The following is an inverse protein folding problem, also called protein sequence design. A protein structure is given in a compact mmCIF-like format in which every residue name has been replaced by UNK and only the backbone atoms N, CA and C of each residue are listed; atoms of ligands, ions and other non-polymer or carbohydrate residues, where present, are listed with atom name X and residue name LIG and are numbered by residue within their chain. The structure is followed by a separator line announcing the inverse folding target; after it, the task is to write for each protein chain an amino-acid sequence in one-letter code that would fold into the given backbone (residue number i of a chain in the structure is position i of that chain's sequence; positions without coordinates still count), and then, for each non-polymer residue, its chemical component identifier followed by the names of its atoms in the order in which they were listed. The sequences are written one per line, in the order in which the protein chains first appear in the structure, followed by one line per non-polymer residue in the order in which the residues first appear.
data_IF_530402181556
#
_entry.id   IF_530402181556
#
_cell.length_a   1.000
_cell.length_b   1.000
_cell.length_c   1.000
_cell.angle_alpha   90.00
_cell.angle_beta   90.00
_cell.angle_gamma   90.00
#
_symmetry.space_group_name_H-M   'P 1'
#
loop_
_entity.id
_entity.type
_entity.pdbx_description
1 polymer ?
#
# COMPACT_ATOMS: atom_id res chain seq x y z
N UNK A 1 -14.64 34.78 -0.79
CA UNK A 1 -13.73 34.33 -1.67
C UNK A 1 -13.21 34.10 -3.19
N UNK A 2 -12.33 34.18 -3.77
CA UNK A 2 -12.70 34.12 -5.43
C UNK A 2 -11.71 32.84 -5.87
N UNK A 3 -12.47 31.82 -6.27
CA UNK A 3 -12.37 30.69 -6.56
C UNK A 3 -12.24 30.91 -7.89
N UNK A 4 -12.33 31.61 -8.41
CA UNK A 4 -11.95 32.52 -9.52
C UNK A 4 -10.62 32.53 -10.29
N UNK A 5 -9.94 33.22 -9.47
CA UNK A 5 -8.32 33.36 -9.70
C UNK A 5 -7.40 32.37 -9.27
N UNK A 6 -8.00 31.16 -8.44
CA UNK A 6 -7.10 30.29 -8.10
C UNK A 6 -7.54 29.03 -9.58
N UNK A 7 -8.93 29.30 -10.34
CA UNK A 7 -9.01 28.81 -11.34
C UNK A 7 -8.28 29.04 -12.44
N UNK A 8 -8.34 30.43 -12.66
CA UNK A 8 -7.57 31.15 -13.84
C UNK A 8 -6.09 30.45 -13.49
N UNK A 9 -5.51 30.92 -12.78
CA UNK A 9 -3.54 30.38 -12.26
C UNK A 9 -3.72 29.08 -12.42
N UNK A 10 -4.90 28.41 -12.46
CA UNK A 10 -4.59 26.61 -13.00
C UNK A 10 -4.78 25.93 -14.13
N UNK A 11 -5.31 27.12 -14.74
CA UNK A 11 -5.87 27.02 -16.62
C UNK A 11 -4.86 27.38 -17.29
N UNK A 12 -4.11 28.46 -16.88
CA UNK A 12 -2.94 28.74 -17.39
C UNK A 12 -2.07 28.03 -17.84
N UNK A 13 -1.84 26.84 -16.58
CA UNK A 13 -0.46 26.20 -16.94
C UNK A 13 -0.98 24.77 -17.21
N UNK A 14 -2.11 24.55 -17.87
CA UNK A 14 -2.79 23.16 -18.32
C UNK A 14 -2.35 22.94 -19.65
N UNK A 15 -1.55 22.68 -20.54
CA UNK A 15 -1.25 22.76 -21.90
C UNK A 15 -1.98 21.16 -21.87
N UNK A 16 -2.69 20.86 -23.27
CA UNK A 16 -3.26 19.58 -23.20
C UNK A 16 -2.63 18.81 -24.07
N UNK A 17 -1.42 19.18 -24.47
CA UNK A 17 -0.51 18.35 -25.50
C UNK A 17 0.84 18.21 -24.48
N UNK A 18 0.92 18.07 -23.36
CA UNK A 18 2.58 17.34 -22.78
C UNK A 18 2.06 15.96 -22.07
N UNK A 19 2.43 15.35 -21.93
CA UNK A 19 2.58 14.15 -21.29
C UNK A 19 2.86 14.26 -19.83
N UNK A 20 1.37 13.81 -19.29
CA UNK A 20 1.14 14.43 -17.54
C UNK A 20 2.38 13.72 -16.77
N UNK A 21 2.96 12.62 -16.92
CA UNK A 21 4.28 12.37 -16.40
C UNK A 21 5.28 13.12 -16.20
N UNK A 22 5.44 14.00 -16.98
CA UNK A 22 6.59 15.04 -17.74
C UNK A 22 6.50 16.71 -16.58
N UNK A 23 5.21 16.82 -15.97
CA UNK A 23 4.95 18.03 -16.09
C UNK A 23 5.09 17.95 -14.05
N UNK A 24 5.73 18.96 -13.99
CA UNK A 24 5.86 19.48 -12.10
C UNK A 24 4.28 19.24 -11.52
N UNK A 25 3.80 18.73 -11.28
CA UNK A 25 2.58 18.53 -10.54
C UNK A 25 2.57 18.96 -9.18
N UNK A 26 1.89 19.71 -8.57
CA UNK A 26 1.33 19.98 -7.33
C UNK A 26 0.14 18.92 -6.91
N UNK A 27 0.03 19.16 -5.02
CA UNK A 27 -1.07 18.69 -4.64
C UNK A 27 -1.39 20.41 -3.60
N UNK A 28 -2.57 20.36 -4.46
CA UNK A 28 -3.66 21.56 -3.74
C UNK A 28 -4.76 21.42 -3.05
N UNK A 29 -4.02 21.01 -1.44
CA UNK A 29 -4.81 20.75 -0.31
C UNK A 29 -5.97 21.73 0.13
N UNK A 30 -6.99 22.16 0.12
CA UNK A 30 -8.16 23.22 0.34
C UNK A 30 -8.24 23.13 1.58
N UNK A 31 -8.39 24.15 2.68
CA UNK A 31 -8.62 23.76 3.82
C UNK A 31 -9.84 24.22 4.47
N UNK A 32 -10.83 24.94 3.29
CA UNK A 32 -12.38 25.27 3.26
C UNK A 32 -12.81 23.99 2.33
N UNK A 33 -13.87 22.95 2.45
CA UNK A 33 -14.34 22.02 1.86
C UNK A 33 -15.41 22.55 0.73
N UNK A 34 -16.24 24.47 0.88
CA UNK A 34 -17.26 24.96 0.06
C UNK A 34 -16.04 24.97 -1.08
N UNK A 35 -15.02 26.03 -0.75
CA UNK A 35 -14.30 26.49 -1.90
C UNK A 35 -13.27 25.20 -2.87
N UNK A 36 -13.04 24.09 -2.01
CA UNK A 36 -13.13 23.20 -3.19
C UNK A 36 -14.32 22.56 -3.87
N UNK A 37 -15.22 22.29 -3.64
CA UNK A 37 -16.51 21.93 -3.77
C UNK A 37 -16.65 23.12 -5.27
N UNK A 38 -16.19 24.60 -4.67
CA UNK A 38 -16.69 25.51 -5.77
C UNK A 38 -15.82 25.66 -7.20
N UNK A 39 -14.59 25.19 -6.58
CA UNK A 39 -13.62 25.15 -7.82
C UNK A 39 -13.65 23.77 -8.64
N UNK A 40 -14.10 22.75 -8.00
CA UNK A 40 -14.13 21.52 -8.79
C UNK A 40 -15.37 21.65 -9.85
N UNK A 41 -16.54 22.59 -9.07
CA UNK A 41 -17.75 22.06 -10.32
C UNK A 41 -17.44 23.78 -11.19
N UNK A 42 -16.89 24.68 -11.18
CA UNK A 42 -16.28 25.71 -11.87
C UNK A 42 -15.20 24.60 -13.27
N UNK A 43 -14.41 24.08 -12.54
CA UNK A 43 -13.75 23.23 -13.63
C UNK A 43 -14.18 22.27 -14.67
N UNK A 44 -15.33 21.90 -14.06
CA UNK A 44 -16.22 20.46 -14.43
C UNK A 44 -16.95 21.70 -15.82
N UNK A 45 -17.58 22.82 -15.40
CA UNK A 45 -17.90 23.76 -16.35
C UNK A 45 -17.34 23.90 -17.13
N UNK A 46 -15.89 24.78 -17.05
CA UNK A 46 -14.76 25.33 -17.98
C UNK A 46 -14.79 24.41 -18.71
N UNK A 47 -13.94 22.94 -18.53
CA UNK A 47 -13.96 21.97 -19.27
C UNK A 47 -14.76 21.44 -20.19
N UNK A 48 -15.88 21.32 -19.97
CA UNK A 48 -17.33 20.67 -20.29
C UNK A 48 -17.48 19.28 -20.14
N UNK A 49 -18.54 19.03 -20.26
CA UNK A 49 -18.71 17.10 -19.56
C UNK A 49 -17.94 16.33 -20.94
N UNK A 50 -16.60 16.46 -21.29
CA UNK A 50 -15.61 16.10 -21.87
C UNK A 50 -14.57 16.51 -21.21
N UNK A 51 -14.28 14.67 -20.17
CA UNK A 51 -13.07 14.25 -19.68
C UNK A 51 -11.78 15.65 -19.02
N UNK A 52 -11.59 15.28 -17.41
CA UNK A 52 -10.85 16.51 -17.06
C UNK A 52 -9.52 15.66 -18.25
N UNK A 53 -8.94 16.82 -18.42
CA UNK A 53 -7.46 17.05 -18.99
C UNK A 53 -6.76 16.00 -17.46
N UNK A 54 -6.51 14.43 -18.63
CA UNK A 54 -5.61 13.71 -17.87
C UNK A 54 -4.41 14.15 -17.40
N UNK A 55 -4.16 16.06 -17.12
CA UNK A 55 -2.98 16.32 -16.65
C UNK A 55 -3.96 17.02 -14.85
N UNK A 56 -5.01 16.72 -14.72
CA UNK A 56 -5.80 17.01 -13.64
C UNK A 56 -6.40 15.56 -13.36
N UNK A 57 -6.27 15.68 -11.47
CA UNK A 57 -7.13 14.62 -11.03
C UNK A 57 -7.52 15.62 -9.86
N UNK A 58 -8.49 14.66 -8.65
CA UNK A 58 -8.73 15.41 -7.37
C UNK A 58 -9.15 14.08 -6.52
N UNK A 59 -8.75 14.28 -5.29
CA UNK A 59 -9.12 13.61 -4.24
C UNK A 59 -10.26 14.10 -3.31
N UNK A 60 -11.85 13.42 -3.29
CA UNK A 60 -12.81 14.23 -2.77
C UNK A 60 -12.27 13.91 -1.21
N UNK A 61 -11.98 13.11 -0.61
CA UNK A 61 -11.69 12.15 0.71
C UNK A 61 -10.79 13.19 1.50
N UNK A 62 -9.54 14.15 0.79
CA UNK A 62 -8.77 15.09 0.85
C UNK A 62 -8.55 16.16 0.73
N UNK A 63 -10.06 16.54 0.04
CA UNK A 63 -10.23 18.05 -1.08
C UNK A 63 -8.93 18.26 -2.05
N UNK A 64 -8.28 17.74 -2.26
CA UNK A 64 -6.80 17.81 -2.90
C UNK A 64 -7.51 17.70 -4.55
N UNK A 65 -6.80 19.07 -5.07
CA UNK A 65 -6.90 19.24 -6.62
C UNK A 65 -5.13 18.56 -7.16
N UNK A 66 -4.99 17.96 -7.78
CA UNK A 66 -3.68 17.68 -8.76
C UNK A 66 -3.61 18.10 -9.93
N UNK A 67 -2.43 19.06 -10.21
CA UNK A 67 -2.77 19.57 -10.89
C UNK A 67 -1.21 20.37 -11.11
N UNK A 68 -0.76 20.53 -12.54
CA UNK A 68 0.49 21.40 -12.90
C UNK A 68 -0.11 23.10 -12.64
N UNK A 69 0.95 23.31 -11.44
CA UNK A 69 0.94 24.62 -10.88
C UNK A 69 1.83 25.40 -10.88
N UNK A 70 2.39 26.99 -10.53
CA UNK A 70 3.04 27.34 -10.84
C UNK A 70 4.10 27.35 -9.91
N UNK A 71 5.70 27.16 -10.08
CA UNK A 71 6.46 26.95 -9.32
C UNK A 71 7.05 28.05 -8.09
N UNK A 72 6.18 29.26 -8.34
CA UNK A 72 6.31 30.37 -7.70
C UNK A 72 6.28 30.42 -6.48
N UNK A 73 6.95 30.53 -5.28
CA UNK A 73 6.86 31.44 -4.27
C UNK A 73 5.24 32.12 -4.22
N UNK A 74 5.60 33.07 -5.63
CA UNK A 74 4.39 34.08 -5.30
C UNK A 74 3.10 33.37 -5.05
N UNK A 75 2.65 31.98 -5.85
CA UNK A 75 1.27 31.38 -5.78
C UNK A 75 1.03 30.98 -4.23
N UNK A 76 1.82 30.44 -3.87
CA UNK A 76 2.34 30.06 -2.49
C UNK A 76 1.64 30.66 -1.24
N UNK A 77 2.77 32.01 -1.95
CA UNK A 77 2.09 33.01 -0.61
C UNK A 77 0.60 33.87 -1.10
N UNK A 78 0.09 33.72 -2.40
CA UNK A 78 -0.56 34.55 -2.63
C UNK A 78 -2.24 33.46 -2.31
N UNK A 79 -2.34 32.26 -2.33
CA UNK A 79 -3.18 31.59 -1.50
C UNK A 79 -2.83 30.48 -0.32
N UNK A 80 -1.76 30.90 0.68
CA UNK A 80 -1.60 29.86 1.36
C UNK A 80 -2.91 30.24 2.53
N UNK A 81 -3.51 30.80 2.58
CA UNK A 81 -5.04 30.83 3.41
C UNK A 81 -6.22 29.78 3.01
N UNK A 82 -6.34 29.92 1.62
CA UNK A 82 -7.17 29.05 1.34
C UNK A 82 -6.46 27.64 0.82
N UNK A 83 -5.41 27.34 0.55
CA UNK A 83 -4.42 25.56 0.14
C UNK A 83 -3.67 25.88 0.80
N UNK A 84 -3.30 24.76 1.18
CA UNK A 84 -1.98 23.98 1.15
C UNK A 84 -1.47 23.44 -0.18
N UNK A 85 0.02 23.93 -0.36
CA UNK A 85 0.68 23.28 -2.18
C UNK A 85 2.00 22.27 -1.33
N UNK A 86 1.85 21.40 -1.78
CA UNK A 86 2.87 20.48 -2.01
C UNK A 86 3.22 20.18 -3.29
N UNK A 87 4.56 19.63 -3.42
CA UNK A 87 5.28 19.04 -4.54
C UNK A 87 4.74 17.71 -4.21
N UNK A 88 4.13 16.98 -5.89
CA UNK A 88 4.58 15.70 -6.00
C UNK A 88 5.49 15.04 -5.96
N UNK A 89 5.85 14.68 -4.96
CA UNK A 89 6.85 13.79 -5.36
C UNK A 89 6.74 12.34 -5.69
N UNK A 90 7.98 11.60 -5.77
CA UNK A 90 8.26 10.58 -6.40
C UNK A 90 8.64 9.46 -5.31
N UNK A 91 7.66 8.34 -5.40
CA UNK A 91 7.77 6.75 -4.64
C UNK A 91 7.89 6.28 -5.38
N UNK A 92 9.06 4.70 -5.01
CA UNK A 92 9.38 3.75 -5.49
C UNK A 92 9.26 2.35 -4.67
N UNK A 93 9.45 1.29 -5.68
CA UNK A 93 8.97 0.09 -4.68
C UNK A 93 10.60 0.03 -4.33
N UNK A 94 10.73 -0.69 -3.23
CA UNK A 94 12.11 -1.19 -2.51
C UNK A 94 12.25 -2.52 -2.52
N UNK A 95 12.63 -3.45 -4.02
CA UNK A 95 13.04 -4.77 -3.47
C UNK A 95 14.14 -5.17 -4.00
N UNK A 96 14.89 -6.27 -3.14
CA UNK A 96 16.07 -6.57 -3.71
C UNK A 96 15.39 -8.38 -4.74
N UNK A 97 15.74 -8.09 -6.13
CA UNK A 97 15.38 -9.44 -6.90
C UNK A 97 15.90 -10.00 -6.97
N UNK A 98 15.81 -11.60 -7.00
CA UNK A 98 16.68 -13.05 -7.22
C UNK A 98 16.68 -13.99 -8.12
N UNK A 99 16.39 -14.97 -7.83
CA UNK A 99 16.16 -15.76 -9.28
C UNK A 99 14.98 -16.23 -9.63
N UNK A 100 14.80 -16.77 -10.74
CA UNK A 100 13.28 -17.24 -10.96
C UNK A 100 13.45 -18.13 -10.00
N UNK A 101 12.78 -19.07 -9.24
CA UNK A 101 12.17 -20.07 -8.89
C UNK A 101 11.35 -20.79 -8.88
N UNK A 102 11.37 -22.80 -8.88
CA UNK A 102 10.02 -23.82 -8.94
C UNK A 102 9.77 -23.58 -7.35
N UNK A 103 8.44 -23.78 -7.24
CA UNK A 103 7.86 -23.22 -5.51
C UNK A 103 6.76 -24.85 -6.20
N UNK A 104 6.85 -25.72 -5.51
CA UNK A 104 5.38 -26.74 -4.82
C UNK A 104 5.15 -26.62 -3.27
N UNK A 105 3.91 -26.35 -3.17
CA UNK A 105 3.48 -26.18 -1.72
C UNK A 105 3.14 -24.55 -0.73
N UNK A 106 3.79 -25.43 0.25
CA UNK A 106 3.44 -24.22 0.89
C UNK A 106 4.88 -23.39 0.86
N UNK A 107 5.01 -21.90 0.80
CA UNK A 107 6.35 -21.34 1.11
C UNK A 107 6.85 -21.64 2.41
N UNK A 108 8.41 -21.17 2.78
CA UNK A 108 8.86 -21.12 4.30
C UNK A 108 8.04 -19.99 5.67
N UNK A 109 8.24 -19.07 4.49
CA UNK A 109 7.65 -17.98 5.04
C UNK A 109 6.36 -17.96 5.81
N UNK A 110 5.49 -18.42 4.93
CA UNK A 110 4.27 -19.15 5.23
C UNK A 110 4.07 -20.23 6.25
N UNK A 111 5.00 -20.90 6.86
CA UNK A 111 5.24 -22.00 7.52
C UNK A 111 5.52 -21.30 8.60
N UNK A 112 6.40 -20.20 8.54
CA UNK A 112 7.10 -19.71 9.50
C UNK A 112 6.03 -19.07 10.52
N UNK A 113 5.78 -18.43 9.38
CA UNK A 113 4.61 -17.35 10.60
C UNK A 113 3.02 -18.25 11.62
N UNK A 114 3.37 -19.72 11.31
CA UNK A 114 2.13 -20.68 11.25
C UNK A 114 0.56 -20.53 10.97
N UNK A 115 0.83 -19.88 9.60
CA UNK A 115 -0.17 -19.88 8.59
C UNK A 115 -1.22 -20.92 8.64
N UNK A 116 -0.16 -22.20 7.74
CA UNK A 116 -0.99 -23.33 7.94
C UNK A 116 -2.08 -24.09 8.81
N UNK A 117 -1.58 -23.58 10.30
CA UNK A 117 -1.70 -24.21 11.73
C UNK A 117 -3.31 -23.27 12.22
N UNK A 118 -2.94 -22.03 11.17
CA UNK A 118 -4.40 -20.79 11.30
C UNK A 118 -5.67 -21.34 10.64
N UNK A 119 -5.24 -22.16 9.43
CA UNK A 119 -6.29 -22.50 8.96
C UNK A 119 -7.43 -23.34 9.08
N UNK A 120 -7.35 -23.67 9.85
CA UNK A 120 -8.27 -24.47 10.63
C UNK A 120 -9.51 -24.20 10.82
N UNK A 121 -8.99 -22.47 11.39
CA UNK A 121 -9.74 -21.79 12.20
C UNK A 121 -10.51 -20.36 11.13
N UNK A 122 -9.27 -20.13 10.37
CA UNK A 122 -9.58 -19.09 9.08
C UNK A 122 -8.49 -19.37 8.16
N UNK A 123 -9.23 -18.76 6.97
CA UNK A 123 -8.82 -18.62 5.94
C UNK A 123 -8.38 -17.37 4.69
N UNK A 124 -9.30 -15.81 5.48
CA UNK A 124 -9.34 -15.30 5.46
C UNK A 124 -10.39 -14.52 4.66
N UNK A 125 -11.74 -15.62 4.27
CA UNK A 125 -12.69 -15.90 3.48
C UNK A 125 -13.40 -14.21 3.65
N UNK A 126 -13.57 -13.61 1.92
CA UNK A 126 -14.25 -12.52 1.68
C UNK A 126 -13.54 -11.20 1.92
N UNK A 127 -12.29 -11.62 2.79
CA UNK A 127 -11.73 -10.36 3.45
C UNK A 127 -11.11 -9.59 1.72
N UNK A 128 -11.49 -8.15 1.68
CA UNK A 128 -10.66 -7.34 0.59
C UNK A 128 -9.60 -6.63 1.00
N UNK A 129 -9.00 -7.56 0.14
CA UNK A 129 -7.52 -6.80 0.60
C UNK A 129 -6.69 -6.20 -0.56
N UNK A 130 -6.86 -4.63 -0.65
CA UNK A 130 -6.07 -3.98 -1.76
C UNK A 130 -4.53 -4.30 -2.01
N UNK A 131 -4.03 -4.36 -2.93
CA UNK A 131 -2.71 -4.16 -3.06
C UNK A 131 -2.72 -3.14 -4.33
N UNK A 132 -1.54 -2.04 -3.65
CA UNK A 132 -1.48 -0.89 -4.25
C UNK A 132 -0.12 -0.98 -4.61
N UNK A 133 0.45 -1.11 -5.81
CA UNK A 133 1.31 -1.60 -6.92
C UNK A 133 1.87 -1.96 -8.02
N UNK A 134 2.41 -2.37 -8.56
CA UNK A 134 2.86 -2.27 -9.84
C UNK A 134 1.31 -3.22 -10.81
N UNK A 135 0.55 -3.57 -10.17
CA UNK A 135 -0.74 -4.17 -10.74
C UNK A 135 -0.56 -6.07 -10.32
N UNK A 136 -1.18 -7.12 -11.00
CA UNK A 136 -1.04 -8.39 -11.33
C UNK A 136 -1.15 -8.77 -12.25
N UNK A 137 -0.64 -10.33 -12.37
CA UNK A 137 -0.74 -11.67 -13.35
C UNK A 137 -2.08 -11.79 -13.45
N UNK A 138 -3.14 -11.45 -13.67
CA UNK A 138 -4.71 -12.10 -13.71
C UNK A 138 -5.02 -13.85 -14.07
N UNK A 139 -3.73 -14.12 -15.29
CA UNK A 139 -3.76 -15.22 -15.79
C UNK A 139 -2.86 -16.51 -15.16
N UNK A 140 -2.15 -15.66 -13.79
CA UNK A 140 -1.48 -16.95 -13.05
C UNK A 140 -2.34 -17.79 -12.50
N UNK A 141 -1.90 -19.32 -12.60
CA UNK A 141 -2.96 -20.61 -12.31
C UNK A 141 -2.94 -20.22 -10.61
N UNK A 142 -2.40 -19.73 -9.75
CA UNK A 142 -2.32 -19.54 -8.26
C UNK A 142 -3.70 -18.24 -7.91
N UNK A 143 -3.31 -17.67 -8.70
CA UNK A 143 -4.20 -16.24 -8.14
C UNK A 143 -5.38 -16.01 -9.29
N UNK A 144 -5.58 -16.96 -10.39
CA UNK A 144 -7.24 -16.28 -10.99
C UNK A 144 -8.35 -16.32 -10.39
N UNK A 145 -8.48 -17.15 -8.95
CA UNK A 145 -9.86 -17.25 -8.33
C UNK A 145 -9.68 -16.59 -7.26
N UNK A 146 -8.38 -15.43 -7.12
CA UNK A 146 -8.33 -14.97 -5.33
C UNK A 146 -8.29 -13.64 -6.20
N UNK A 147 -8.58 -13.09 -7.52
CA UNK A 147 -8.32 -11.68 -7.80
C UNK A 147 -10.13 -11.13 -8.30
N UNK A 148 -10.15 -10.10 -8.28
CA UNK A 148 -10.53 -9.06 -8.80
C UNK A 148 -10.41 -8.25 -9.47
N UNK A 149 -11.49 -7.16 -10.17
CA UNK A 149 -11.42 -6.84 -11.40
C UNK A 149 -9.93 -5.19 -10.88
N UNK A 150 -10.31 -4.87 -9.62
CA UNK A 150 -9.37 -3.71 -8.94
C UNK A 150 -9.42 -2.15 -10.19
N UNK A 151 -8.60 -1.55 -9.81
CA UNK A 151 -8.15 0.01 -10.76
C UNK A 151 -6.85 -0.30 -11.45
N UNK A 152 -6.72 0.30 -12.89
CA UNK A 152 -5.48 1.56 -12.87
C UNK A 152 -5.13 2.68 -12.89
N UNK A 153 -4.30 3.18 -12.24
CA UNK A 153 -4.64 4.35 -12.18
C UNK A 153 -3.10 5.29 -12.86
N UNK A 154 -2.08 4.61 -13.60
CA UNK A 154 -1.26 4.41 -14.39
C UNK A 154 -1.64 4.57 -15.97
N UNK A 155 -2.89 3.57 -16.58
CA UNK A 155 -3.60 3.69 -17.46
C UNK A 155 -4.52 3.58 -16.96
N UNK A 156 -5.53 4.40 -17.62
CA UNK A 156 -7.21 4.54 -16.45
C UNK A 156 -7.98 3.71 -17.25
N UNK A 157 -7.46 3.38 -18.85
CA UNK A 157 -8.86 2.34 -19.53
C UNK A 157 -8.34 0.76 -20.03
N UNK A 158 -7.37 0.50 -19.23
CA UNK A 158 -7.00 -0.97 -18.98
C UNK A 158 -7.49 -1.67 -17.99
N UNK A 159 -7.46 -2.92 -17.43
CA UNK A 159 -7.18 -3.42 -16.45
C UNK A 159 -5.74 -3.51 -15.67
N UNK A 160 -5.40 -3.35 -14.06
CA UNK A 160 -4.23 -3.28 -13.52
C UNK A 160 -3.21 -4.59 -14.15
N UNK A 161 -3.31 -4.74 -15.42
CA UNK A 161 -2.31 -5.80 -15.85
C UNK A 161 -0.84 -5.47 -14.84
N UNK A 162 -0.01 -6.74 -14.64
CA UNK A 162 1.22 -6.28 -13.78
C UNK A 162 2.30 -6.34 -14.92
N UNK A 163 3.53 -5.39 -15.34
CA UNK A 163 4.19 -5.49 -16.09
C UNK A 163 5.69 -5.02 -15.65
N UNK A 164 5.79 -5.45 -13.99
CA UNK A 164 6.86 -5.60 -13.55
C UNK A 164 7.12 -6.70 -12.52
N UNK A 165 6.15 -7.40 -12.04
CA UNK A 165 6.08 -8.65 -11.41
C UNK A 165 6.31 -8.52 -9.85
N UNK A 166 6.42 -7.23 -9.63
CA UNK A 166 6.08 -6.93 -7.20
C UNK A 166 5.16 -7.17 -7.58
N UNK A 167 4.30 -6.47 -7.96
CA UNK A 167 2.20 -6.20 -7.16
C UNK A 167 1.90 -8.37 -7.22
N UNK A 168 2.31 -9.04 -8.36
CA UNK A 168 1.58 -10.15 -8.55
C UNK A 168 2.83 -11.01 -7.45
N UNK A 169 3.82 -10.66 -7.35
CA UNK A 169 4.43 -11.55 -6.07
C UNK A 169 4.16 -11.50 -4.69
N UNK A 170 3.75 -9.98 -4.14
CA UNK A 170 2.47 -9.25 -3.27
C UNK A 170 1.81 -10.20 -3.34
N UNK A 171 0.51 -10.00 -4.06
CA UNK A 171 -0.42 -10.95 -4.46
C UNK A 171 -0.36 -12.14 -3.66
N UNK A 172 0.20 -12.55 -4.45
CA UNK A 172 0.80 -14.78 -4.17
C UNK A 172 0.56 -14.90 -2.85
N UNK A 173 2.01 -13.71 -2.28
CA UNK A 173 2.21 -14.47 -0.88
C UNK A 173 1.20 -14.16 -0.25
N UNK A 174 -0.08 -12.92 -0.05
CA UNK A 174 -1.16 -13.06 0.53
C UNK A 174 -2.25 -13.73 -0.06
N UNK A 175 -2.63 -14.39 -1.03
CA UNK A 175 -3.64 -14.70 -1.31
C UNK A 175 -3.72 -16.14 -2.89
N UNK A 176 -2.74 -16.38 -2.72
CA UNK A 176 -2.25 -17.41 -4.08
C UNK A 176 -3.39 -18.74 -3.19
N UNK A 177 -4.14 -19.87 -4.21
CA UNK A 177 -4.76 -20.90 -3.63
C UNK A 177 -5.01 -21.78 -4.52
N UNK A 178 -3.83 -22.14 -4.52
CA UNK A 178 -3.23 -23.68 -5.73
C UNK A 178 -2.51 -24.33 -4.85
N UNK A 179 -3.13 -25.18 -3.84
CA UNK A 179 -2.70 -26.24 -2.88
C UNK A 179 -2.25 -27.66 -4.33
N UNK A 180 -2.47 -27.87 -4.92
CA UNK A 180 -2.13 -29.09 -5.77
C UNK A 180 -0.79 -29.14 -6.33
N UNK A 181 -0.68 -28.24 -7.25
CA UNK A 181 0.57 -27.98 -8.03
C UNK A 181 1.22 -26.79 -8.31
N UNK A 182 0.70 -25.74 -7.18
CA UNK A 182 1.28 -24.48 -6.96
C UNK A 182 1.54 -24.18 -5.68
N UNK A 183 1.95 -22.66 -4.97
CA UNK A 183 1.52 -22.12 -4.18
C UNK A 183 0.80 -21.78 -3.31
N UNK A 184 0.27 -21.65 -1.78
CA UNK A 184 -0.89 -21.28 -1.04
C UNK A 184 0.21 -20.07 -0.57
N UNK A 185 -0.80 -19.22 -0.64
CA UNK A 185 -0.72 -17.60 0.15
C UNK A 185 -0.95 -17.99 1.91
N UNK A 186 -0.81 -16.84 2.82
CA UNK A 186 -1.13 -16.55 3.89
C UNK A 186 -3.08 -17.01 4.29
N UNK A 187 -3.87 -16.12 3.60
CA UNK A 187 -4.93 -16.36 3.22
C UNK A 187 -5.53 -16.36 2.24
N UNK A 188 -5.46 -18.02 1.82
CA UNK A 188 -5.90 -18.43 0.63
C UNK A 188 -7.45 -18.04 -0.21
N UNK A 189 -7.92 -17.65 0.78
CA UNK A 189 -9.70 -17.49 0.56
C UNK A 189 -9.83 -15.91 0.47
N UNK A 190 -9.24 -15.05 1.08
CA UNK A 190 -9.05 -13.42 0.85
C UNK A 190 -9.29 -13.28 -0.70
N UNK A 191 -9.93 -11.42 -1.25
CA UNK A 191 -10.03 -11.51 -2.81
C UNK A 191 -9.19 -10.19 -2.99
N UNK A 192 -8.18 -10.25 -3.59
CA UNK A 192 -7.50 -9.37 -3.92
C UNK A 192 -7.86 -8.15 -4.88
N UNK A 193 -8.25 -7.02 -4.38
CA UNK A 193 -8.03 -5.77 -4.96
C UNK A 193 -6.82 -5.08 -5.71
N UNK A 194 -6.29 -5.89 -7.17
CA UNK A 194 -4.98 -5.22 -7.54
C UNK A 194 -5.00 -3.29 -7.72
N UNK A 195 -4.35 -2.62 -7.59
CA UNK A 195 -4.62 -0.85 -7.27
C UNK A 195 -3.09 -1.22 -8.01
N UNK A 196 -3.33 -0.97 -9.48
CA UNK A 196 -2.19 -0.43 -10.05
C UNK A 196 -1.88 1.30 -10.00
N UNK A 197 -0.86 1.73 -9.08
CA UNK A 197 -0.54 2.71 -8.42
C UNK A 197 0.81 3.02 -9.57
N UNK A 198 2.21 1.92 -9.31
CA UNK A 198 3.10 2.01 -10.06
C UNK A 198 3.17 1.70 -11.45
N UNK A 199 4.04 2.07 -12.40
CA UNK A 199 4.56 1.83 -13.10
C UNK A 199 5.76 0.53 -13.54
N UNK A 200 5.79 0.49 -14.94
CA UNK A 200 7.15 -0.96 -14.85
C UNK A 200 8.13 -0.35 -14.27
N UNK A 201 8.54 0.58 -14.28
CA UNK A 201 10.15 0.61 -13.15
C UNK A 201 9.64 0.53 -11.86
N UNK A 202 8.51 0.84 -11.37
CA UNK A 202 8.47 0.48 -10.08
C UNK A 202 8.26 1.50 -9.35
N UNK A 203 7.77 3.03 -10.13
CA UNK A 203 7.83 4.31 -9.72
C UNK A 203 6.37 5.05 -9.88
N UNK A 204 6.28 5.81 -9.21
CA UNK A 204 4.73 6.57 -8.42
C UNK A 204 4.80 7.47 -8.26
N UNK A 205 3.79 8.94 -8.26
CA UNK A 205 3.88 9.78 -7.86
C UNK A 205 2.18 9.58 -6.21
N UNK A 206 3.22 10.81 -5.16
CA UNK A 206 2.26 10.53 -3.92
C UNK A 206 1.00 11.18 -4.24
N UNK A 207 0.22 11.39 -5.66
CA UNK A 207 -0.69 11.85 -6.29
C UNK A 207 -1.82 10.33 -6.13
N UNK A 208 -0.80 9.29 -6.90
CA UNK A 208 -1.03 8.42 -7.32
C UNK A 208 -1.85 7.65 -6.16
N UNK A 209 -0.65 7.66 -4.89
CA UNK A 209 -0.70 6.79 -4.08
C UNK A 209 -2.17 7.58 -3.14
N UNK A 210 -2.46 9.35 -2.84
CA UNK A 210 -3.56 9.46 -2.53
C UNK A 210 -4.68 9.02 -3.33
N UNK A 211 -4.95 8.83 -4.71
CA UNK A 211 -5.99 8.72 -5.42
C UNK A 211 -6.48 7.13 -5.12
N UNK A 212 -5.16 6.14 -4.97
CA UNK A 212 -5.17 4.68 -4.50
C UNK A 212 -5.84 4.38 -3.27
N UNK A 213 -5.52 5.32 -2.53
CA UNK A 213 -6.52 4.93 -1.22
C UNK A 213 -7.62 5.41 -1.12
N UNK A 214 -7.95 7.08 -1.27
CA UNK A 214 -9.31 7.26 -1.68
C UNK A 214 -10.18 6.63 -2.73
N UNK A 215 -9.58 5.95 -3.49
CA UNK A 215 -10.32 4.54 -4.08
C UNK A 215 -10.94 3.47 -3.09
N UNK A 216 -9.47 3.30 -2.47
CA UNK A 216 -9.93 2.00 -1.63
C UNK A 216 -11.05 2.14 -0.54
N UNK A 217 -11.16 3.61 0.17
CA UNK A 217 -12.34 3.79 0.69
C UNK A 217 -13.63 4.06 0.10
N UNK A 218 -13.87 4.28 -0.64
CA UNK A 218 -14.80 3.95 -1.78
C UNK A 218 -15.49 2.58 -1.86
N UNK A 219 -14.59 1.72 -2.19
CA UNK A 219 -14.90 0.40 -2.74
C UNK A 219 -14.66 -0.51 -0.92
N UNK A 220 -14.96 0.25 -0.36
CA UNK A 220 -15.21 -0.64 1.09
C UNK A 220 -14.05 -1.64 1.34
N UNK A 221 -12.46 -1.31 0.91
CA UNK A 221 -11.35 -2.59 0.81
C UNK A 221 -11.48 -2.27 2.69
N UNK A 222 -11.27 -3.52 3.34
CA UNK A 222 -10.92 -3.93 4.42
C UNK A 222 -8.88 -3.50 5.10
N UNK A 223 -8.23 -4.11 4.04
CA UNK A 223 -6.84 -3.82 4.21
C UNK A 223 -6.38 -3.42 3.20
N UNK A 224 -5.26 -2.40 3.27
CA UNK A 224 -4.53 -1.93 2.26
C UNK A 224 -3.30 -2.20 2.69
N UNK A 225 -2.50 -3.13 1.61
CA UNK A 225 -1.05 -3.23 1.03
C UNK A 225 -0.55 -2.43 0.78
N UNK A 226 0.94 -2.05 1.53
CA UNK A 226 1.36 -0.99 0.70
C UNK A 226 2.99 -1.26 0.81
N UNK A 227 3.33 -1.91 -0.31
CA UNK A 227 4.83 -2.64 -0.51
C UNK A 227 5.84 -1.34 -0.91
N UNK A 228 5.75 -0.11 -0.23
CA UNK A 228 6.44 0.76 -1.00
C UNK A 228 7.18 1.87 0.20
N UNK A 229 7.96 2.59 -0.17
CA UNK A 229 8.17 3.73 0.64
C UNK A 229 8.69 5.17 0.11
N UNK A 230 8.69 6.18 0.33
CA UNK A 230 9.42 7.35 0.48
C UNK A 230 9.82 7.85 1.64
N UNK A 231 11.48 8.45 1.79
CA UNK A 231 11.90 9.38 2.86
C UNK A 231 11.56 10.93 3.17
N UNK A 232 10.79 11.04 2.39
CA UNK A 232 9.97 13.07 2.36
C UNK A 232 8.70 12.58 3.43
N UNK A 233 8.03 13.25 4.37
CA UNK A 233 6.98 13.19 4.88
C UNK A 233 5.79 14.12 4.00
N UNK A 234 5.12 13.26 3.05
CA UNK A 234 3.57 14.41 2.67
C UNK A 234 2.59 14.37 3.75
N UNK A 235 2.12 15.63 3.86
CA UNK A 235 0.71 15.74 4.85
C UNK A 235 -0.63 15.36 4.60
N UNK A 236 -0.66 15.87 2.86
CA UNK A 236 -1.79 15.17 2.31
C UNK A 236 -1.58 13.59 2.48
N UNK A 237 -0.33 12.66 1.87
CA UNK A 237 -0.77 11.55 2.08
C UNK A 237 -1.14 11.19 3.92
N UNK A 238 -0.56 12.02 4.75
CA UNK A 238 -0.92 12.07 5.89
C UNK A 238 -2.63 11.60 6.23
N UNK A 239 -3.16 12.93 5.81
CA UNK A 239 -4.43 13.34 5.92
C UNK A 239 -5.08 11.61 5.21
N UNK A 240 -4.96 11.49 4.13
CA UNK A 240 -5.31 10.49 3.52
C UNK A 240 -5.50 9.10 4.20
N UNK A 241 -4.45 9.09 4.72
CA UNK A 241 -3.82 7.78 5.95
C UNK A 241 -4.63 7.85 6.68
N UNK A 242 -4.43 9.07 7.30
CA UNK A 242 -5.37 9.13 8.93
C UNK A 242 -7.39 9.03 8.37
N UNK A 243 -7.47 9.69 7.08
CA UNK A 243 -9.24 9.49 7.14
C UNK A 243 -9.64 8.04 6.33
N UNK A 244 -8.81 7.03 5.79
CA UNK A 244 -8.58 5.65 5.53
C UNK A 244 -8.93 5.31 6.79
N UNK A 245 -8.16 5.31 7.97
CA UNK A 245 -8.22 4.80 8.89
C UNK A 245 -9.52 4.81 10.23
N UNK A 246 -9.81 6.24 9.83
CA UNK A 246 -11.13 6.56 10.64
C UNK A 246 -11.85 5.70 9.99
N UNK A 247 -12.32 5.68 8.40
CA UNK A 247 -13.36 4.45 7.94
C UNK A 247 -13.07 3.39 8.07
N UNK A 248 -12.23 2.61 9.09
CA UNK A 248 -12.16 1.22 9.59
C UNK A 248 -11.35 0.62 8.67
N UNK A 249 -10.43 1.26 7.78
CA UNK A 249 -9.63 0.39 7.10
C UNK A 249 -8.19 0.09 7.19
N UNK A 250 -7.61 -1.18 7.51
CA UNK A 250 -6.06 -1.03 8.02
C UNK A 250 -5.18 -1.03 6.94
N UNK A 251 -4.44 -0.21 7.58
CA UNK A 251 -3.11 0.00 6.78
C UNK A 251 -1.74 -0.45 6.65
N UNK A 252 -1.48 -1.55 5.88
CA UNK A 252 -0.37 -2.82 6.13
C UNK A 252 0.95 -1.93 5.29
N UNK A 253 2.11 -1.70 5.79
CA UNK A 253 3.37 -0.58 4.91
C UNK A 253 4.60 -1.06 5.48
N UNK A 254 5.51 -1.01 4.04
CA UNK A 254 7.16 -2.00 4.26
C UNK A 254 7.85 -0.31 5.06
N UNK A 255 8.63 -0.98 5.80
CA UNK A 255 9.30 -0.20 6.80
C UNK A 255 10.58 0.18 6.54
N UNK A 256 11.03 0.05 5.08
CA UNK A 256 11.96 0.40 4.23
C UNK A 256 13.30 -0.51 4.20
N UNK A 257 14.20 -0.37 3.11
CA UNK A 257 15.01 -1.72 3.16
C UNK A 257 16.82 -0.78 2.82
N UNK A 258 16.87 0.16 3.34
CA UNK A 258 18.03 1.13 3.51
C UNK A 258 18.74 0.39 4.86
N UNK A 259 18.45 -0.66 5.86
CA UNK A 259 19.26 -0.91 7.10
C UNK A 259 19.46 -0.43 8.13
N UNK A 260 18.21 1.04 7.92
CA UNK A 260 18.68 1.87 8.87
C UNK A 260 17.74 1.74 10.31
N UNK A 261 18.76 2.62 11.79
CA UNK A 261 17.99 1.96 12.64
C UNK A 261 17.15 3.47 13.23
N UNK A 262 16.09 2.70 13.78
CA UNK A 262 15.08 3.75 14.55
C UNK A 262 14.23 4.86 13.40
N UNK A 263 14.45 4.32 13.00
CA UNK A 263 13.51 5.05 11.40
C UNK A 263 12.63 4.04 10.72
N UNK A 264 11.68 4.33 9.92
CA UNK A 264 10.66 3.76 8.95
C UNK A 264 10.55 4.42 8.12
N UNK A 265 10.02 4.28 6.40
CA UNK A 265 9.98 5.12 5.69
C UNK A 265 8.78 5.41 5.65
N UNK A 266 7.58 6.11 4.82
CA UNK A 266 6.39 6.81 4.59
C UNK A 266 5.52 6.00 3.56
N UNK A 267 5.03 5.51 4.08
CA UNK A 267 3.79 5.37 5.36
C UNK A 267 3.68 5.12 6.60
N UNK A 268 4.70 3.98 5.98
CA UNK A 268 4.85 2.96 7.67
C UNK A 268 5.36 3.77 8.83
N UNK A 269 5.68 4.86 8.53
CA UNK A 269 6.16 5.93 9.95
C UNK A 269 4.60 6.66 10.59
N UNK A 270 3.70 6.66 10.02
CA UNK A 270 2.73 6.97 10.50
C UNK A 270 2.01 6.52 11.68
N UNK A 271 1.44 7.10 12.60
CA UNK A 271 0.85 6.16 13.64
C UNK A 271 -0.32 5.42 13.26
N UNK A 272 -1.20 5.85 12.01
CA UNK A 272 -1.83 4.92 11.86
C UNK A 272 -1.61 3.92 10.83
N UNK A 273 -0.62 3.96 10.57
CA UNK A 273 -0.22 2.36 9.43
C UNK A 273 0.39 1.22 10.46
N UNK A 274 0.55 -0.13 10.11
CA UNK A 274 1.11 -0.79 10.75
C UNK A 274 2.42 -1.08 9.61
N UNK A 275 3.60 -0.56 10.44
CA UNK A 275 4.85 -0.80 10.23
C UNK A 275 5.14 -2.21 9.88
N UNK A 276 6.22 -3.07 8.80
CA UNK A 276 6.65 -4.18 8.99
C UNK A 276 8.03 -4.01 8.45
N UNK A 277 8.98 -5.05 9.69
CA UNK A 277 10.02 -5.15 8.42
C UNK A 277 10.38 -6.51 8.37
N UNK A 278 11.26 -7.23 8.23
CA UNK A 278 11.79 -8.00 7.56
C UNK A 278 12.61 -9.17 8.10
N UNK A 279 12.63 -10.23 8.40
CA UNK A 279 13.16 -11.62 8.77
C UNK A 279 13.44 -12.33 7.60
N UNK A 280 14.49 -13.34 7.96
CA UNK A 280 15.00 -14.35 7.68
C UNK A 280 14.80 -15.49 8.00
N UNK A 281 15.15 -16.56 7.41
CA UNK A 281 14.90 -18.15 7.78
C UNK A 281 15.04 -18.44 9.34
N UNK A 282 16.01 -17.59 9.63
CA UNK A 282 16.22 -18.00 11.14
C UNK A 282 15.50 -16.79 11.80
N UNK A 283 15.00 -16.41 11.87
CA UNK A 283 14.39 -15.15 12.48
C UNK A 283 15.53 -14.14 13.03
N UNK A 284 16.46 -13.55 11.93
CA UNK A 284 17.26 -12.73 12.60
C UNK A 284 16.51 -11.43 11.79
N UNK A 285 16.85 -10.23 11.65
CA UNK A 285 16.58 -9.14 10.87
C UNK A 285 17.57 -8.99 10.23
N UNK A 286 17.60 -9.09 8.49
CA UNK A 286 18.62 -8.90 7.73
C UNK A 286 18.99 -7.36 7.56
N UNK A 287 20.09 -7.15 7.04
CA UNK A 287 20.96 -6.29 6.66
C UNK A 287 20.11 -4.73 6.16
N UNK A 288 19.74 -5.55 5.13
CA UNK A 288 18.38 -4.64 4.57
C UNK A 288 17.22 -4.28 5.03
N UNK A 289 16.69 -4.54 6.45
CA UNK A 289 15.44 -4.14 6.59
C UNK A 289 15.72 -3.03 7.67
N UNK A 290 14.94 -2.12 7.83
CA UNK A 290 15.04 -0.76 8.60
C UNK A 290 14.59 -1.53 9.91
N UNK A 291 14.85 -0.80 10.85
CA UNK A 291 14.57 -1.46 12.31
C UNK A 291 14.68 -0.55 13.53
N UNK A 292 13.87 -0.77 14.77
CA UNK A 292 13.61 -0.08 15.64
C UNK A 292 12.45 0.30 15.77
N UNK A 293 12.20 1.55 17.01
CA UNK A 293 10.91 1.88 17.51
C UNK A 293 9.64 1.98 16.35
N UNK A 294 9.99 3.05 15.23
CA UNK A 294 8.94 3.03 14.53
C UNK A 294 8.65 1.19 13.48
N UNK A 295 8.97 0.28 13.89
CA UNK A 295 8.61 -0.57 12.88
C UNK A 295 7.78 -1.70 14.09
N UNK A 296 6.85 -2.09 13.94
CA UNK A 296 5.19 -2.49 14.77
C UNK A 296 5.65 -3.92 15.37
N UNK A 297 6.14 -4.30 13.98
CA UNK A 297 5.85 -6.12 13.91
C UNK A 297 7.04 -6.70 12.53
N UNK A 298 7.89 -7.79 12.91
CA UNK A 298 8.09 -8.74 11.70
C UNK A 298 8.08 -9.55 11.27
N UNK A 299 7.72 -9.74 9.78
CA UNK A 299 7.91 -11.01 8.88
C UNK A 299 8.89 -11.05 8.05
N UNK A 300 8.37 -13.03 7.76
CA UNK A 300 9.30 -13.16 6.72
C UNK A 300 9.62 -12.24 5.41
N UNK A 301 10.73 -11.83 5.07
CA UNK A 301 11.08 -11.19 4.18
C UNK A 301 12.43 -11.27 3.60
N UNK A 302 13.24 -12.11 3.68
CA UNK A 302 14.35 -12.66 2.95
C UNK A 302 14.14 -13.94 2.23
N UNK A 303 14.50 -13.25 0.89
CA UNK A 303 14.69 -14.82 -0.09
C UNK A 303 13.05 -15.55 0.17
N UNK A 304 12.24 -14.66 -0.42
CA UNK A 304 10.75 -15.35 -0.59
C UNK A 304 10.57 -15.30 -2.19
N UNK A 305 10.02 -16.93 -2.18
CA UNK A 305 9.53 -17.26 -3.53
C UNK A 305 8.14 -16.77 -3.35
N UNK A 306 7.45 -16.50 -4.28
CA UNK A 306 5.84 -16.39 -5.00
C UNK A 306 5.50 -16.15 -6.29
N UNK A 307 4.62 -15.71 -6.56
CA UNK A 307 4.34 -15.60 -8.00
C UNK A 307 4.95 -14.39 -8.82
N UNK A 308 5.05 -14.88 -9.88
CA UNK A 308 5.40 -13.66 -11.10
C UNK A 308 4.87 -13.95 -12.66
N UNK A 309 5.26 -12.69 -12.99
CA UNK A 309 4.80 -12.92 -14.24
C UNK A 309 4.29 -14.28 -15.06
N UNK A 310 3.98 -14.58 -16.23
CA UNK A 310 3.65 -15.55 -16.94
C UNK A 310 3.38 -16.84 -16.37
N UNK A 311 3.35 -17.05 -15.05
CA UNK A 311 2.49 -17.82 -14.18
C UNK A 311 3.65 -18.43 -13.37
N UNK A 312 4.70 -17.72 -14.13
CA UNK A 312 5.99 -18.46 -13.14
C UNK A 312 6.22 -18.40 -11.76
N UNK A 313 6.99 -18.28 -10.28
CA UNK A 313 7.89 -17.94 -9.53
C UNK A 313 8.86 -17.25 -9.19
N UNK A 314 9.51 -16.00 -8.75
CA UNK A 314 10.47 -15.34 -8.52
C UNK A 314 10.71 -15.65 -7.06
N UNK A 315 12.47 -15.26 -6.90
CA UNK A 315 12.64 -15.48 -5.25
C UNK A 315 13.04 -13.56 -4.86
N UNK A 316 12.51 -12.98 -4.08
CA UNK A 316 12.82 -11.69 -4.01
C UNK A 316 12.98 -11.88 -2.10
N UNK A 317 13.25 -10.67 -2.17
CA UNK A 317 13.73 -9.88 -0.59
C UNK A 317 13.40 -8.42 -0.45
N UNK A 318 12.89 -8.19 1.12
CA UNK A 318 12.42 -6.78 0.84
C UNK A 318 11.38 -7.00 2.32
N UNK A 319 11.16 -5.67 3.05
CA UNK A 319 10.45 -5.67 3.90
C UNK A 319 8.80 -5.60 3.34
N UNK A 320 8.68 -5.45 1.58
CA UNK A 320 7.52 -5.49 1.02
C UNK A 320 6.82 -6.99 1.17
N UNK A 321 7.68 -7.68 1.01
CA UNK A 321 7.74 -8.96 0.99
C UNK A 321 6.80 -9.71 2.50
N UNK A 322 7.73 -8.91 3.64
CA UNK A 322 7.03 -9.27 4.88
C UNK A 322 6.27 -8.49 5.37
N UNK A 323 5.48 -7.44 4.48
CA UNK A 323 4.61 -6.90 4.86
C UNK A 323 2.73 -7.94 4.53
N UNK A 324 2.99 -8.24 2.98
CA UNK A 324 2.26 -9.22 2.69
C UNK A 324 1.92 -10.36 3.32
N UNK A 325 2.66 -10.60 4.28
CA UNK A 325 2.70 -11.98 4.74
C UNK A 325 1.82 -11.22 6.48
N UNK A 326 1.57 -9.97 6.88
CA UNK A 326 1.19 -9.23 7.98
C UNK A 326 -0.42 -9.53 7.07
N UNK A 327 0.00 -8.92 5.65
CA UNK A 327 -1.59 -8.62 5.58
C UNK A 327 -2.49 -9.33 5.25
N UNK A 328 -1.72 -10.71 4.76
CA UNK A 328 -2.33 -11.97 5.31
C UNK A 328 -3.11 -12.58 6.30
N UNK A 329 -1.98 -12.18 7.16
CA UNK A 329 -2.45 -12.63 9.10
C UNK A 329 -3.40 -11.94 9.76
N UNK A 330 -3.57 -10.63 9.01
CA UNK A 330 -4.67 -9.87 9.41
C UNK A 330 -6.12 -9.89 9.22
N UNK A 331 -5.93 -10.74 7.38
CA UNK A 331 -6.78 -10.86 6.75
C UNK A 331 -7.68 -12.17 7.60
N UNK A 332 -6.98 -13.24 7.85
CA UNK A 332 -7.18 -14.26 8.78
C UNK A 332 -8.13 -14.04 10.21
N UNK A 333 -7.50 -12.71 10.88
CA UNK A 333 -8.31 -12.92 11.87
C UNK A 333 -9.54 -11.62 11.62
N UNK A 334 -9.64 -10.88 10.92
CA UNK A 334 -10.55 -9.93 10.25
C UNK A 334 -12.32 -10.81 10.12
N UNK A 335 -11.61 -11.87 9.51
CA UNK A 335 -12.53 -12.86 8.65
C UNK A 335 -13.58 -13.26 9.72
N UNK A 336 -13.22 -13.31 11.02
CA UNK A 336 -13.67 -14.19 11.86
C UNK A 336 -14.24 -13.27 13.30
N UNK A 337 -13.74 -12.02 13.27
CA UNK A 337 -13.81 -11.07 14.18
C UNK A 337 -14.07 -9.78 13.43
N UNK A 338 -14.82 -9.27 12.54
CA UNK A 338 -14.90 -7.56 11.71
C UNK A 338 -14.50 -6.57 12.55
N UNK A 339 -15.60 -6.66 13.68
CA UNK A 339 -15.16 -5.59 14.86
C UNK A 339 -14.13 -5.41 15.15
N UNK A 340 -13.01 -6.15 14.84
CA UNK A 340 -11.56 -5.76 15.74
C UNK A 340 -11.16 -5.00 14.45
N UNK A 341 -11.70 -4.34 13.39
CA UNK A 341 -11.03 -3.16 13.00
C UNK A 341 -10.58 -1.77 13.19
N UNK A 342 -9.48 -1.83 13.92
CA UNK A 342 -8.85 -0.58 14.98
C UNK A 342 -7.53 -0.29 14.77
N UNK A 343 -6.96 -0.10 14.45
CA UNK A 343 -5.14 0.08 13.65
C UNK A 343 -4.80 -0.24 15.20
N UNK A 344 -4.69 0.63 15.96
CA UNK A 344 -4.47 0.56 17.47
C UNK A 344 -4.39 -0.89 18.41
N UNK A 345 -5.52 -1.49 17.92
CA UNK A 345 -6.06 -3.04 18.73
C UNK A 345 -5.13 -3.89 17.92
N UNK A 346 -5.16 -3.96 16.47
CA UNK A 346 -4.21 -4.72 15.68
C UNK A 346 -2.95 -4.83 16.02
N UNK A 347 -2.18 -3.66 16.28
CA UNK A 347 -0.85 -3.22 16.82
C UNK A 347 -0.85 -3.96 17.78
N UNK A 348 -1.61 -3.48 18.92
CA UNK A 348 -1.48 -4.55 20.19
C UNK A 348 -1.31 -5.94 20.35
N UNK A 349 -2.27 -6.48 19.70
CA UNK A 349 -2.42 -7.99 19.71
C UNK A 349 -1.34 -8.34 18.66
N UNK A 350 -1.35 -7.71 17.68
CA UNK A 350 0.03 -8.43 16.97
C UNK A 350 2.13 -8.46 17.45
N UNK A 351 1.56 -7.51 18.69
CA UNK A 351 3.10 -7.25 19.83
C UNK A 351 2.97 -8.54 20.59
N UNK A 352 2.16 -8.30 21.35
CA UNK A 352 1.35 -9.67 22.40
C UNK A 352 1.37 -11.11 21.94
N UNK A 353 1.25 -11.26 20.84
CA UNK A 353 1.17 -12.46 20.02
C UNK A 353 2.62 -13.30 19.12
N UNK A 354 3.73 -12.17 19.01
CA UNK A 354 4.35 -12.46 18.41
C UNK A 354 5.73 -13.39 18.83
N UNK A 355 6.34 -13.91 17.75
CA UNK A 355 7.00 -14.85 18.26
C UNK A 355 8.77 -14.29 18.04
N UNK A 356 9.37 -14.52 19.65
CA UNK A 356 11.02 -13.79 19.50
C UNK A 356 11.82 -13.82 18.39
N UNK A 357 12.65 -12.82 18.34
CA UNK A 357 13.48 -12.97 16.96
C UNK A 357 15.01 -13.51 17.93
N UNK A 358 15.59 -13.14 16.96
CA UNK A 358 17.12 -14.11 17.40
C UNK A 358 17.87 -12.68 17.09
N UNK A 359 17.73 -11.40 18.17
CA UNK A 359 19.25 -10.65 17.92
C UNK A 359 20.36 -10.67 18.17
N UNK A 360 20.96 -10.25 17.75
CA UNK A 360 22.70 -10.21 18.43
C UNK A 360 23.03 -9.42 19.47
N UNK A 361 23.63 -9.81 20.34
CA UNK A 361 24.03 -9.33 21.75
C UNK A 361 24.02 -7.60 21.90
N UNK A 362 23.34 -7.22 22.49
CA UNK A 362 23.46 -5.50 22.47
C UNK A 362 22.26 -4.98 21.09
N UNK A 363 21.13 -5.61 20.86
CA UNK A 363 20.15 -5.36 20.06
C UNK A 363 18.99 -5.40 20.80
N UNK A 364 18.08 -4.68 21.38
CA UNK A 364 17.02 -4.34 21.84
C UNK A 364 15.75 -3.75 20.84
N UNK A 365 14.96 -4.60 20.26
CA UNK A 365 13.61 -4.38 19.69
C UNK A 365 12.74 -4.70 20.37
N UNK A 366 11.63 -3.91 20.67
CA UNK A 366 10.19 -4.32 21.24
C UNK A 366 9.44 -5.54 20.62
N UNK A 367 9.71 -5.60 19.64
CA UNK A 367 8.60 -6.41 18.75
C UNK A 367 8.97 -8.00 18.08
N UNK A 368 8.30 -8.62 18.00
CA UNK A 368 8.69 -10.11 17.49
C UNK A 368 8.16 -10.24 16.00
N UNK A 369 8.33 -11.66 15.99
CA UNK A 369 7.78 -12.09 14.27
C UNK A 369 6.33 -12.47 14.57
N UNK A 370 5.23 -11.71 13.45
CA UNK A 370 4.11 -12.16 13.35
C UNK A 370 4.16 -13.57 13.38
N UNK A 371 2.98 -14.53 14.43
CA UNK A 371 2.75 -15.70 14.76
C UNK A 371 0.97 -15.81 14.24
N UNK A 372 0.94 -16.21 13.20
CA UNK A 372 -0.58 -16.03 12.62
C UNK A 372 -1.72 -16.82 13.54
N UNK A 373 -1.06 -18.02 13.76
CA UNK A 373 -2.21 -19.00 14.89
C UNK A 373 -2.45 -18.28 15.95
N UNK A 374 -1.00 -17.74 17.01
CA UNK A 374 -1.11 -17.42 18.40
C UNK A 374 -1.93 -15.76 17.99
N UNK A 375 -1.74 -15.09 17.16
CA UNK A 375 -2.51 -14.23 16.38
C UNK A 375 -4.19 -14.06 16.34
N UNK A 376 -4.28 -15.11 15.52
CA UNK A 376 -5.84 -15.43 15.57
C UNK A 376 -6.78 -16.20 16.76
N UNK A 377 -6.08 -16.58 17.58
CA UNK A 377 -6.49 -17.56 18.59
C UNK A 377 -6.42 -16.15 19.48
N UNK A 378 -5.95 -15.66 20.11
CA UNK A 378 -5.97 -14.64 20.90
C UNK A 378 -6.91 -13.15 20.44
N UNK A 379 -6.95 -13.24 19.28
CA UNK A 379 -8.41 -12.17 18.34
C UNK A 379 -9.73 -12.76 18.62
N UNK A 380 -9.69 -14.16 18.14
CA UNK A 380 -10.96 -15.04 19.05
C UNK A 380 -11.58 -14.67 20.57
N UNK A 381 -10.46 -14.29 21.30
CA UNK A 381 -10.95 -14.20 22.97
C UNK A 381 -11.43 -12.66 23.27
N UNK A 382 -10.99 -11.89 21.88
CA UNK A 382 -11.96 -10.22 22.32
C UNK A 382 -13.15 -9.91 22.06
#
# INVERSE_FOLDING_TARGET
MDYTRIMQSLLTETNPMRNVREMNRRLLTFHDPQLYQECIREWIRLVGKRRFPSSVSYSPLTQTIIAPAPQTAKFEAEFRNELMVEEDDQVHIQAIQGTIGTLTGIPWGIKQIKAPQAWSISTGHRMKIAVIDTGVDFAHPDLKYSLTRGINLVHRNIPPYDDNGHGTHISGTIAAANSTQGMIGVAPRSVVYPVKAFDHNGSAFVSDIILAIDWCVRAEIDIINMSFGMQTRSRTLLDIVGKANQAGVIIVASSGNDGKRRTADYPARYPQTISVGATDRNRKIPSFSNRGQFVDIYAPGDKIVSAWLQGKYHEMSGTSMATSHVSGAIALLLAQKPDLKKTATIKALLRRTSSPLKLKKGYSVSDGEVNALKFLREGMKL
#
